data_IF_495262227302
#
_entry.id   IF_495262227302
#
_cell.length_a   1.000
_cell.length_b   1.000
_cell.length_c   1.000
_cell.angle_alpha   90.00
_cell.angle_beta   90.00
_cell.angle_gamma   90.00
#
_symmetry.space_group_name_H-M   'P 1'
#
loop_
_entity.id
_entity.type
_entity.pdbx_description
1 polymer ?
#
# COMPACT_ATOMS: atom_id res chain seq x y z
N UNK A 1 43.28 48.17 -45.02
CA UNK A 1 42.59 46.74 -45.08
C UNK A 1 42.28 46.43 -43.40
N UNK A 2 41.01 47.33 -42.45
CA UNK A 2 41.05 46.74 -41.86
C UNK A 2 39.79 45.87 -40.57
N UNK A 3 40.85 45.10 -39.96
CA UNK A 3 40.32 43.62 -39.95
C UNK A 3 39.91 43.73 -37.72
N UNK A 4 38.53 43.35 -38.20
CA UNK A 4 37.40 43.55 -37.13
C UNK A 4 38.02 42.58 -36.22
N UNK A 5 37.58 42.88 -34.91
CA UNK A 5 37.73 41.66 -33.71
C UNK A 5 36.71 40.55 -33.58
N UNK A 6 37.68 39.32 -33.94
CA UNK A 6 36.68 38.22 -33.93
C UNK A 6 35.84 37.87 -32.01
N UNK A 7 34.62 38.13 -32.03
CA UNK A 7 33.41 37.56 -31.07
C UNK A 7 33.86 36.76 -30.31
N UNK A 8 33.89 37.37 -28.36
CA UNK A 8 33.97 35.94 -27.35
C UNK A 8 32.67 35.51 -28.03
N UNK A 9 32.80 34.02 -27.98
CA UNK A 9 31.33 33.07 -27.69
C UNK A 9 32.20 32.40 -25.88
N UNK A 10 31.44 33.37 -25.50
CA UNK A 10 31.40 32.91 -24.28
C UNK A 10 30.30 31.30 -24.35
N UNK A 11 31.21 30.21 -24.07
CA UNK A 11 30.60 28.78 -23.80
C UNK A 11 29.47 29.23 -22.45
N UNK A 12 28.61 29.23 -22.81
CA UNK A 12 27.37 28.94 -21.59
C UNK A 12 27.63 27.60 -21.23
N UNK A 13 28.04 27.23 -19.96
CA UNK A 13 28.09 25.95 -19.51
C UNK A 13 27.02 26.17 -18.82
N UNK A 14 26.09 25.50 -19.41
CA UNK A 14 24.41 25.14 -19.07
C UNK A 14 24.97 23.84 -17.77
N UNK A 15 25.15 24.35 -16.55
CA UNK A 15 25.18 23.35 -15.88
C UNK A 15 23.81 22.74 -15.59
N UNK A 16 23.63 21.64 -16.26
CA UNK A 16 22.51 20.67 -16.05
C UNK A 16 21.94 20.57 -14.26
N UNK A 17 21.33 21.16 -13.99
CA UNK A 17 20.19 21.01 -12.87
C UNK A 17 19.91 19.85 -12.69
N UNK A 18 20.23 18.55 -11.88
CA UNK A 18 19.64 17.35 -11.76
C UNK A 18 18.53 18.33 -11.51
N UNK A 19 17.15 17.69 -12.28
CA UNK A 19 16.35 18.16 -11.96
C UNK A 19 16.04 17.12 -10.57
N UNK A 20 15.38 17.87 -9.63
CA UNK A 20 14.62 17.75 -8.19
C UNK A 20 13.77 16.63 -8.71
N UNK A 21 13.48 15.70 -9.27
CA UNK A 21 12.21 14.87 -9.16
C UNK A 21 11.70 15.07 -7.49
N UNK A 22 10.36 15.92 -7.41
CA UNK A 22 10.10 16.05 -6.06
C UNK A 22 9.18 14.66 -5.94
N UNK A 23 10.02 14.21 -4.06
CA UNK A 23 9.62 13.20 -3.98
C UNK A 23 8.04 13.01 -3.82
N UNK A 24 7.41 12.54 -4.26
CA UNK A 24 5.94 12.16 -4.31
C UNK A 24 5.76 11.21 -3.02
N UNK A 25 5.41 12.08 -2.26
CA UNK A 25 4.97 10.83 -1.15
C UNK A 25 4.17 10.07 -1.78
N UNK A 26 4.78 8.98 -0.55
CA UNK A 26 3.95 7.77 -0.73
C UNK A 26 2.45 7.93 -0.88
N UNK A 27 1.25 8.20 -2.04
CA UNK A 27 0.09 8.39 -2.24
C UNK A 27 -0.74 6.97 -1.30
N UNK A 28 -0.09 6.29 -0.78
CA UNK A 28 -0.92 5.02 -0.06
C UNK A 28 -1.48 5.30 1.22
N UNK A 29 -1.95 5.87 1.80
CA UNK A 29 -2.78 6.06 3.11
C UNK A 29 -3.38 5.04 3.68
N UNK A 30 -3.27 4.26 4.24
CA UNK A 30 -3.33 2.85 4.60
C UNK A 30 -4.09 2.94 6.31
N UNK A 31 -4.02 3.82 6.94
CA UNK A 31 -4.67 4.49 7.73
C UNK A 31 -6.02 5.02 7.28
N UNK A 32 -6.57 5.05 5.82
CA UNK A 32 -7.56 5.60 5.81
C UNK A 32 -8.15 4.62 4.73
N UNK A 33 -7.90 3.30 4.73
CA UNK A 33 -8.23 2.01 3.94
C UNK A 33 -9.66 1.60 5.20
N UNK A 34 -10.12 1.06 4.41
CA UNK A 34 -11.35 0.34 5.38
C UNK A 34 -10.67 -0.97 6.26
N UNK A 35 -11.32 -1.32 7.33
CA UNK A 35 -10.15 -2.51 8.29
C UNK A 35 -10.90 -3.72 7.45
N UNK A 36 -11.78 -3.85 6.77
CA UNK A 36 -11.99 -4.82 6.16
C UNK A 36 -11.04 -5.20 4.52
N UNK A 37 -10.92 -4.19 4.14
CA UNK A 37 -9.39 -4.25 3.30
C UNK A 37 -8.25 -4.78 3.67
N UNK A 38 -7.95 -4.13 5.03
CA UNK A 38 -6.35 -4.55 5.68
C UNK A 38 -6.81 -6.25 6.37
N UNK A 39 -8.01 -6.71 6.70
CA UNK A 39 -8.14 -7.96 7.38
C UNK A 39 -8.00 -9.32 5.49
N UNK A 40 -8.36 -8.17 4.27
CA UNK A 40 -8.30 -9.42 3.70
C UNK A 40 -6.90 -9.28 2.92
N UNK A 41 -5.82 -8.29 2.88
CA UNK A 41 -4.36 -8.28 2.66
C UNK A 41 -3.79 -9.09 3.57
N UNK A 42 -4.46 -9.24 4.98
CA UNK A 42 -3.73 -10.60 5.65
C UNK A 42 -3.82 -11.25 5.88
N UNK A 43 -5.09 -11.80 4.96
CA UNK A 43 -5.80 -13.59 4.45
C UNK A 43 -4.92 -13.91 3.52
N UNK A 44 -4.73 -13.15 2.43
CA UNK A 44 -4.06 -13.37 1.12
C UNK A 44 -2.80 -13.13 1.65
N UNK A 45 -2.07 -12.32 1.86
CA UNK A 45 -0.35 -12.89 2.21
C UNK A 45 -0.18 -13.63 3.42
N UNK A 46 -1.12 -13.46 4.34
CA UNK A 46 -0.80 -14.94 5.91
C UNK A 46 0.24 -14.16 6.65
N UNK A 47 -0.22 -12.95 6.65
CA UNK A 47 0.64 -12.23 8.05
C UNK A 47 0.34 -12.92 9.27
N UNK A 48 1.38 -12.65 10.22
CA UNK A 48 1.49 -13.79 11.38
C UNK A 48 0.57 -12.53 12.37
N UNK A 49 0.78 -11.34 12.02
CA UNK A 49 0.23 -10.81 13.44
C UNK A 49 -1.49 -10.54 13.55
N UNK A 50 -1.67 -10.10 14.55
CA UNK A 50 -3.00 -10.55 15.16
C UNK A 50 -4.05 -9.77 14.38
N UNK A 51 -5.34 -10.42 14.31
CA UNK A 51 -6.65 -9.26 13.48
C UNK A 51 -7.07 -8.67 14.27
N UNK A 52 -7.30 -7.43 13.94
CA UNK A 52 -7.79 -6.47 14.70
C UNK A 52 -9.15 -6.79 14.89
N UNK A 53 -9.95 -6.31 15.78
CA UNK A 53 -11.38 -6.34 16.22
C UNK A 53 -12.23 -5.73 15.01
N UNK A 54 -13.59 -6.67 14.98
CA UNK A 54 -14.79 -6.11 14.55
C UNK A 54 -15.58 -5.77 15.19
N UNK A 55 -16.50 -4.99 15.27
CA UNK A 55 -17.64 -4.57 15.79
C UNK A 55 -18.41 -5.47 16.80
N UNK A 56 -18.43 -6.79 16.28
CA UNK A 56 -19.17 -7.65 16.86
C UNK A 56 -17.83 -8.53 18.13
N UNK A 57 -16.98 -8.27 17.88
CA UNK A 57 -15.87 -8.72 18.55
C UNK A 57 -15.83 -7.43 19.97
N UNK A 58 -16.20 -6.60 19.47
CA UNK A 58 -15.70 -5.27 20.78
C UNK A 58 -17.31 -5.54 21.67
N UNK A 59 -18.63 -5.61 20.71
CA UNK A 59 -19.30 -6.51 21.67
C UNK A 59 -19.30 -7.47 22.34
N UNK A 60 -18.66 -8.45 21.95
CA UNK A 60 -18.31 -9.75 22.90
C UNK A 60 -16.69 -9.36 23.72
N UNK A 61 -16.36 -8.09 23.48
CA UNK A 61 -15.58 -7.81 24.98
C UNK A 61 -15.96 -6.62 26.12
N UNK A 62 -16.95 -6.48 25.46
CA UNK A 62 -17.87 -6.00 26.56
C UNK A 62 -18.57 -6.82 27.88
N UNK A 63 -19.03 -6.35 28.79
CA UNK A 63 -19.85 -6.34 29.70
C UNK A 63 -20.53 -8.05 29.48
N UNK A 64 -20.98 -7.82 28.32
CA UNK A 64 -21.60 -9.62 28.28
C UNK A 64 -21.29 -10.40 27.80
N UNK A 65 -20.06 -10.24 26.92
CA UNK A 65 -19.28 -11.33 26.98
C UNK A 65 -17.99 -11.61 27.20
N UNK A 66 -18.10 -10.75 28.26
CA UNK A 66 -16.21 -10.70 29.46
C UNK A 66 -16.36 -12.83 29.96
N UNK A 67 -16.93 -13.37 30.26
CA UNK A 67 -17.42 -14.80 30.80
C UNK A 67 -17.36 -15.72 29.72
N UNK A 68 -17.43 -15.32 28.53
CA UNK A 68 -17.46 -16.40 27.25
C UNK A 68 -16.29 -16.82 27.27
N UNK A 69 -15.63 -18.25 26.53
CA UNK A 69 -14.91 -18.49 26.60
C UNK A 69 -13.90 -18.34 24.84
N UNK A 70 -14.77 -17.66 24.14
CA UNK A 70 -14.01 -16.69 23.56
C UNK A 70 -13.48 -15.48 23.47
N UNK A 71 -13.86 -14.71 24.46
CA UNK A 71 -13.63 -13.35 25.09
C UNK A 71 -12.14 -13.59 26.01
N UNK A 72 -11.84 -14.68 26.49
CA UNK A 72 -10.83 -15.00 27.30
C UNK A 72 -9.44 -15.78 26.43
N UNK A 73 -9.96 -16.28 25.25
CA UNK A 73 -8.53 -17.00 24.30
C UNK A 73 -8.64 -16.07 23.08
N UNK A 74 -8.93 -14.57 23.48
CA UNK A 74 -8.75 -13.51 21.92
C UNK A 74 -7.88 -13.07 21.76
N UNK A 75 -6.81 -13.87 20.61
CA UNK A 75 -5.55 -13.00 20.34
C UNK A 75 -5.83 -11.98 19.21
N UNK A 76 -6.38 -11.14 19.51
CA UNK A 76 -6.51 -9.48 18.92
C UNK A 76 -5.79 -8.65 19.08
N UNK A 77 -4.95 -8.03 17.78
CA UNK A 77 -3.95 -7.20 17.95
C UNK A 77 -4.95 -5.44 17.68
N UNK A 78 -4.41 -4.44 17.46
CA UNK A 78 -4.93 -2.93 17.49
C UNK A 78 -5.03 -3.01 15.86
N UNK A 79 -5.86 -2.05 15.18
CA UNK A 79 -5.79 -1.52 13.53
C UNK A 79 -4.15 -0.91 13.76
N UNK A 80 -3.58 -0.11 14.74
CA UNK A 80 -2.43 0.34 14.12
C UNK A 80 -1.42 -0.85 14.26
N UNK A 81 -0.89 -1.38 14.66
CA UNK A 81 -0.11 -2.54 14.50
C UNK A 81 -0.30 -3.14 13.27
N UNK A 82 -1.42 -3.92 12.84
CA UNK A 82 -2.05 -4.39 11.56
C UNK A 82 -1.53 -3.58 10.31
N UNK A 83 -1.89 -2.44 10.36
CA UNK A 83 -1.77 -1.08 9.49
C UNK A 83 0.28 -1.23 9.66
N UNK A 84 0.69 -1.11 10.17
CA UNK A 84 2.37 -0.92 10.25
C UNK A 84 3.21 -1.99 9.51
N UNK A 85 2.51 -3.47 9.69
CA UNK A 85 3.06 -4.34 9.68
C UNK A 85 2.39 -4.51 7.96
N UNK A 86 1.67 -3.93 7.88
CA UNK A 86 1.10 -4.12 6.08
C UNK A 86 1.80 -3.11 5.34
N UNK A 87 1.85 -2.09 5.45
CA UNK A 87 3.45 -1.03 5.45
C UNK A 87 4.41 -1.53 5.09
N UNK A 88 5.29 -2.44 6.40
CA UNK A 88 6.70 -3.06 6.03
C UNK A 88 6.23 -3.77 5.05
N UNK A 89 5.46 -4.86 4.76
CA UNK A 89 5.08 -5.79 3.66
C UNK A 89 5.05 -5.58 2.45
N UNK A 90 3.90 -4.54 2.59
CA UNK A 90 3.80 -4.04 1.25
C UNK A 90 5.18 -3.36 0.90
N UNK A 91 5.81 -2.46 1.03
CA UNK A 91 7.50 -2.37 0.45
C UNK A 91 8.28 -2.87 0.52
N UNK A 92 8.23 -4.10 1.34
CA UNK A 92 9.20 -5.25 0.72
C UNK A 92 8.64 -5.71 -0.31
N UNK A 93 7.57 -5.96 -0.79
CA UNK A 93 7.11 -6.88 -1.96
C UNK A 93 7.67 -6.72 -3.27
N UNK A 94 8.79 -7.70 -4.09
CA UNK A 94 9.07 -7.20 -5.21
C UNK A 94 8.20 -7.24 -6.44
N UNK A 95 7.86 -6.29 -7.10
CA UNK A 95 7.12 -6.48 -8.06
C UNK A 95 7.67 -6.42 -9.31
N UNK A 96 6.89 -7.07 -10.42
CA UNK A 96 7.49 -7.15 -11.95
C UNK A 96 6.44 -6.17 -12.44
N UNK A 97 6.51 -5.25 -12.69
CA UNK A 97 5.47 -4.47 -13.55
C UNK A 97 4.78 -5.12 -14.60
N UNK A 98 5.81 -5.53 -15.70
CA UNK A 98 4.81 -6.15 -16.99
C UNK A 98 3.93 -7.35 -16.70
N UNK A 99 4.17 -8.42 -15.53
CA UNK A 99 3.34 -9.34 -14.86
C UNK A 99 2.14 -8.60 -14.18
N UNK A 100 2.57 -7.75 -13.18
CA UNK A 100 1.32 -6.96 -12.70
C UNK A 100 -0.08 -5.73 -13.93
N UNK A 101 0.62 -5.33 -14.81
CA UNK A 101 -0.10 -4.72 -15.42
C UNK A 101 -0.62 -5.64 -16.55
N UNK A 102 -0.12 -6.83 -16.77
CA UNK A 102 -0.95 -7.64 -17.58
C UNK A 102 -2.37 -8.00 -17.13
N UNK A 103 -1.99 -8.53 -15.65
CA UNK A 103 -2.78 -9.25 -14.67
C UNK A 103 -4.02 -8.41 -14.47
N UNK A 104 -3.73 -6.88 -14.55
CA UNK A 104 -4.63 -5.92 -13.83
C UNK A 104 -5.69 -6.15 -15.11
N UNK A 105 -4.92 -5.72 -16.23
CA UNK A 105 -5.63 -5.62 -17.61
C UNK A 105 -6.31 -6.73 -17.85
N UNK A 106 -5.93 -7.84 -17.65
CA UNK A 106 -6.96 -8.99 -17.85
C UNK A 106 -8.13 -9.08 -16.47
N UNK A 107 -7.59 -9.09 -15.15
CA UNK A 107 -8.67 -8.98 -14.35
C UNK A 107 -9.49 -7.94 -14.08
N UNK A 108 -9.78 -7.22 -14.62
CA UNK A 108 -10.48 -5.73 -15.19
C UNK A 108 -11.47 -6.13 -16.20
N UNK A 109 -11.29 -6.89 -17.54
CA UNK A 109 -11.98 -7.19 -18.49
C UNK A 109 -12.63 -8.33 -18.51
N UNK A 110 -12.21 -9.41 -17.38
CA UNK A 110 -12.67 -10.84 -17.16
C UNK A 110 -13.78 -10.63 -15.70
N UNK A 111 -13.55 -9.45 -15.37
CA UNK A 111 -14.17 -9.27 -13.94
C UNK A 111 -15.84 -10.20 -13.72
N UNK A 112 -16.44 -10.57 -15.02
CA UNK A 112 -17.57 -11.10 -14.84
C UNK A 112 -17.63 -12.43 -15.43
N UNK A 113 -16.46 -12.86 -16.28
CA UNK A 113 -16.77 -14.34 -16.63
C UNK A 113 -16.03 -14.81 -15.54
N UNK A 114 -15.58 -14.68 -14.67
CA UNK A 114 -15.23 -15.46 -13.26
C UNK A 114 -16.14 -15.83 -12.16
N UNK A 115 -16.94 -17.26 -12.57
CA UNK A 115 -17.86 -17.02 -11.76
C UNK A 115 -17.45 -17.18 -10.20
N UNK A 116 -17.88 -16.11 -9.20
CA UNK A 116 -17.12 -15.97 -7.89
C UNK A 116 -17.98 -17.24 -6.96
N UNK A 117 -18.13 -18.05 -7.06
CA UNK A 117 -18.36 -18.95 -5.62
C UNK A 117 -17.61 -17.97 -4.28
N UNK A 118 -18.80 -17.08 -3.91
CA UNK A 118 -18.37 -16.03 -2.17
C UNK A 118 -19.07 -17.10 -1.88
N UNK A 119 -18.41 -18.03 -0.52
CA UNK A 119 -18.80 -18.32 0.26
C UNK A 119 -18.47 -17.84 1.66
#
# INVERSE_FOLDING_TARGET
>A
MANKPRSKRAAIMSAAEPQEQEILEDPVNFEALPLASLRKYRRRYNLPEPCPMTCEGFMLGGSVGKRTWSSKHSHRGTRNELTKAIKDHFAAEPIKETDTIVNFVYAVKHKDDVFKLNF
#
